data_IF_451617197595
#
_entry.id   IF_451617197595
#
_cell.length_a   1.000
_cell.length_b   1.000
_cell.length_c   1.000
_cell.angle_alpha   90.00
_cell.angle_beta   90.00
_cell.angle_gamma   90.00
#
_symmetry.space_group_name_H-M   'P 1'
#
loop_
_entity.id
_entity.type
_entity.pdbx_description
1 polymer ?
#
# COMPACT_ATOMS: atom_id res chain seq x y z
N UNK A 1 -16.32 12.63 -2.37
CA UNK A 1 -15.78 12.19 -2.42
C UNK A 1 -15.40 11.02 -1.04
N UNK A 2 -15.53 10.47 -0.30
CA UNK A 2 -15.21 9.68 1.12
C UNK A 2 -14.63 8.53 1.09
N UNK A 3 -13.21 8.53 1.28
CA UNK A 3 -11.94 7.37 1.37
C UNK A 3 -12.57 6.61 2.43
N UNK A 4 -12.75 4.81 2.40
CA UNK A 4 -13.11 3.94 3.30
C UNK A 4 -12.14 3.56 3.78
N UNK A 5 -11.30 3.60 4.79
CA UNK A 5 -10.54 2.76 5.51
C UNK A 5 -10.43 2.15 6.23
N UNK A 6 -10.34 0.38 6.45
CA UNK A 6 -11.07 -0.34 7.30
C UNK A 6 -9.44 -1.30 8.21
N UNK A 7 -9.55 -1.05 9.50
CA UNK A 7 -8.46 -1.68 9.89
C UNK A 7 -8.90 -2.85 10.59
N UNK A 8 -8.23 -4.04 10.58
CA UNK A 8 -8.63 -5.50 11.23
C UNK A 8 -7.21 -6.16 11.54
N UNK A 9 -6.73 -5.94 12.72
CA UNK A 9 -5.41 -6.48 13.07
C UNK A 9 -4.60 -5.92 12.32
N UNK A 10 -3.68 -6.41 11.72
CA UNK A 10 -2.24 -6.59 11.03
C UNK A 10 -2.57 -6.25 9.79
N UNK A 11 -4.48 -6.08 9.27
CA UNK A 11 -4.71 -5.45 8.13
C UNK A 11 -4.92 -4.48 7.76
N UNK A 12 -4.72 -3.56 6.84
CA UNK A 12 -5.25 -2.37 5.88
C UNK A 12 -6.24 -2.45 4.70
N UNK A 13 -7.51 -2.34 4.78
CA UNK A 13 -8.18 -2.17 3.62
C UNK A 13 -8.61 -0.65 3.07
N UNK A 14 -8.10 -0.32 1.31
CA UNK A 14 -8.29 0.80 1.24
C UNK A 14 -9.14 0.36 0.12
N UNK A 15 -10.53 1.09 -0.08
CA UNK A 15 -11.61 0.92 -1.32
C UNK A 15 -11.67 2.06 -1.32
N UNK A 16 -11.48 2.32 -2.86
CA UNK A 16 -11.52 3.81 -3.46
C UNK A 16 -12.03 3.21 -4.62
N UNK A 17 -12.63 4.46 -5.83
CA UNK A 17 -12.83 3.93 -7.06
C UNK A 17 -11.76 3.96 -8.03
N UNK A 18 -10.88 4.55 -7.79
CA UNK A 18 -9.36 3.78 -8.65
C UNK A 18 -8.02 3.17 -8.17
N UNK A 19 -8.47 2.70 -6.57
CA UNK A 19 -7.60 2.05 -6.00
C UNK A 19 -8.08 0.88 -4.97
N UNK A 20 -8.67 -0.41 -5.56
CA UNK A 20 -9.21 -1.44 -4.31
C UNK A 20 -7.72 -1.99 -3.97
N UNK A 21 -7.14 -2.24 -2.86
CA UNK A 21 -5.68 -2.57 -2.19
C UNK A 21 -6.04 -3.01 -0.72
N UNK A 22 -4.87 -3.68 0.00
CA UNK A 22 -4.64 -4.51 0.87
C UNK A 22 -3.22 -3.69 1.79
N UNK A 23 -2.74 -3.46 2.83
CA UNK A 23 -1.43 -3.91 3.37
C UNK A 23 -1.58 -4.73 4.38
N UNK A 24 -0.88 -6.02 4.36
CA UNK A 24 -0.46 -6.72 5.71
C UNK A 24 0.93 -6.43 6.22
N UNK A 25 0.90 -6.51 7.60
CA UNK A 25 2.40 -6.22 7.99
C UNK A 25 2.13 -7.92 8.60
N UNK A 26 3.31 -8.50 8.14
CA UNK A 26 3.25 -9.28 9.02
C UNK A 26 4.64 -9.73 10.03
N UNK A 27 5.27 -10.33 10.60
CA UNK A 27 6.60 -10.08 11.32
C UNK A 27 7.66 -9.96 10.69
N UNK A 28 8.03 -10.50 9.45
CA UNK A 28 9.14 -10.18 8.79
C UNK A 28 9.39 -8.97 7.44
N UNK A 29 7.63 -8.86 7.29
CA UNK A 29 7.60 -8.61 5.87
C UNK A 29 6.57 -7.55 5.74
N UNK A 30 6.04 -6.49 5.37
CA UNK A 30 4.97 -5.62 4.73
C UNK A 30 4.70 -6.42 3.24
N UNK A 31 3.49 -6.99 2.93
CA UNK A 31 2.75 -6.91 1.60
C UNK A 31 1.85 -6.12 1.32
N UNK A 32 1.79 -5.40 0.29
CA UNK A 32 1.47 -4.21 -0.17
C UNK A 32 0.87 -4.53 -1.81
N UNK A 33 -0.92 -4.89 -1.62
CA UNK A 33 -1.52 -5.54 -2.83
C UNK A 33 -2.61 -4.62 -3.12
N UNK A 34 -2.49 -3.67 -4.41
CA UNK A 34 -3.49 -3.28 -5.05
C UNK A 34 -3.70 -3.28 -5.99
N UNK A 35 -5.20 -3.17 -6.87
CA UNK A 35 -5.46 -2.90 -8.22
C UNK A 35 -6.15 -1.73 -8.29
N UNK A 36 -4.76 -0.93 -9.55
CA UNK A 36 -5.27 -0.04 -9.67
C UNK A 36 -6.41 0.43 -11.17
N UNK A 37 -6.97 1.34 -11.03
CA UNK A 37 -7.77 1.97 -12.11
C UNK A 37 -6.80 2.59 -13.45
N UNK A 38 -6.66 2.59 -14.40
CA UNK A 38 -6.63 2.78 -15.28
C UNK A 38 -5.55 3.94 -15.57
N UNK A 39 -5.92 5.20 -15.21
CA UNK A 39 -5.34 6.35 -15.12
C UNK A 39 -3.94 6.29 -13.81
N UNK A 40 -4.37 5.79 -12.87
CA UNK A 40 -3.60 5.68 -12.06
C UNK A 40 -2.28 4.59 -11.80
N UNK A 41 -3.14 3.55 -12.80
CA UNK A 41 -2.30 2.41 -13.57
C UNK A 41 -0.94 3.21 -14.03
N UNK A 42 -0.72 4.42 -14.99
CA UNK A 42 -0.26 4.72 -15.36
C UNK A 42 0.93 5.38 -14.62
N UNK A 43 1.07 5.77 -13.49
CA UNK A 43 1.90 5.87 -12.53
C UNK A 43 2.74 4.75 -11.26
N UNK A 44 2.22 3.93 -12.20
CA UNK A 44 2.54 2.20 -11.15
C UNK A 44 4.20 2.13 -10.62
N UNK A 45 4.93 2.75 -11.88
CA UNK A 45 6.61 3.08 -11.18
C UNK A 45 6.86 4.14 -10.44
N UNK A 46 6.33 4.85 -10.24
CA UNK A 46 6.28 6.17 -8.93
C UNK A 46 5.56 5.62 -8.10
N UNK A 47 4.65 5.27 -7.83
CA UNK A 47 4.14 4.82 -7.18
C UNK A 47 5.01 3.81 -5.98
N UNK A 48 5.57 2.28 -6.82
CA UNK A 48 6.09 1.88 -6.13
C UNK A 48 7.64 2.38 -5.57
N UNK A 49 8.10 3.36 -6.04
CA UNK A 49 8.93 3.99 -5.80
C UNK A 49 8.49 4.43 -3.80
N UNK A 50 7.63 5.10 -4.15
CA UNK A 50 6.93 6.18 -3.04
C UNK A 50 6.23 5.19 -1.94
N UNK A 51 6.11 3.75 -2.26
CA UNK A 51 5.76 2.79 -1.02
C UNK A 51 6.94 2.54 -0.95
N UNK A 52 8.09 2.15 -1.38
CA UNK A 52 9.98 1.66 -0.76
C UNK A 52 10.00 2.84 -0.12
N UNK A 53 10.00 4.43 -0.29
CA UNK A 53 10.64 4.89 0.37
C UNK A 53 9.61 5.57 1.82
N UNK A 54 8.10 5.48 1.41
CA UNK A 54 8.15 5.44 2.73
C UNK A 54 7.86 4.35 3.85
N UNK A 55 8.26 3.13 3.37
CA UNK A 55 8.38 1.68 4.07
C UNK A 55 9.66 1.78 4.29
N UNK A 56 10.79 2.22 3.89
CA UNK A 56 11.63 2.34 4.56
C UNK A 56 12.43 3.50 5.68
N UNK A 57 11.01 4.84 5.20
CA UNK A 57 11.24 5.32 6.44
C UNK A 57 10.55 5.12 7.55
N UNK A 58 9.59 4.30 7.45
CA UNK A 58 8.56 4.01 8.49
C UNK A 58 9.46 2.81 9.44
N UNK A 59 10.33 2.18 8.54
CA UNK A 59 10.73 0.89 8.98
C UNK A 59 12.25 0.47 8.89
N UNK A 60 13.48 1.50 9.39
CA UNK A 60 14.67 1.46 9.16
C UNK A 60 15.32 0.51 9.02
N UNK A 61 14.89 -0.33 9.96
CA UNK A 61 15.71 -1.66 10.23
C UNK A 61 15.10 -2.85 9.55
N UNK A 62 13.94 -2.74 8.45
CA UNK A 62 13.98 -3.36 8.03
C UNK A 62 14.58 -3.59 6.49
N UNK A 63 15.43 -2.90 6.28
CA UNK A 63 16.67 -2.51 5.23
C UNK A 63 16.69 -4.75 4.69
N UNK A 64 16.41 -5.14 3.67
CA UNK A 64 17.19 -5.84 3.15
C UNK A 64 19.23 -6.05 2.66
#
# INVERSE_FOLDING_TARGET
>A
MRRRVRVAGDVLSVNHPSVDGKVTVGKNDVVVEARLGFLVAMFRDRIDEELVRILDKEFPDAKA
#
